data_IF_026445814473
#
_entry.id   IF_026445814473
#
_cell.length_a   1.000
_cell.length_b   1.000
_cell.length_c   1.000
_cell.angle_alpha   90.00
_cell.angle_beta   90.00
_cell.angle_gamma   90.00
#
_symmetry.space_group_name_H-M   'P 1'
#
loop_
_entity.id
_entity.type
_entity.pdbx_description
1 polymer ?
#
# COMPACT_ATOMS: atom_id res chain seq x y z
N UNK A 1 34.23 26.95 1.55
CA UNK A 1 33.34 26.17 1.10
C UNK A 1 31.93 26.34 2.06
N UNK A 2 31.20 26.56 0.94
CA UNK A 2 30.05 27.27 1.20
C UNK A 2 29.02 26.14 1.83
N UNK A 3 28.53 26.36 2.93
CA UNK A 3 27.35 25.07 3.32
C UNK A 3 26.34 24.64 2.14
N UNK A 4 26.07 23.95 1.64
CA UNK A 4 25.14 24.09 0.75
C UNK A 4 23.44 24.63 1.46
N UNK A 5 22.81 25.31 0.55
CA UNK A 5 21.79 25.51 1.11
C UNK A 5 20.45 24.47 1.14
N UNK A 6 20.20 23.44 2.10
CA UNK A 6 18.70 22.98 2.40
C UNK A 6 17.87 23.44 2.34
N UNK A 7 16.65 22.96 1.26
CA UNK A 7 15.59 23.77 1.21
C UNK A 7 14.84 22.44 1.62
N UNK A 8 14.10 22.80 2.79
CA UNK A 8 13.15 21.63 3.05
C UNK A 8 11.28 22.34 2.96
N UNK A 9 10.89 21.70 1.51
CA UNK A 9 9.74 21.23 1.61
C UNK A 9 8.45 21.15 2.46
N UNK A 10 7.55 21.50 2.76
CA UNK A 10 6.40 20.71 3.83
C UNK A 10 6.30 18.99 2.92
N UNK A 11 6.05 17.98 3.66
CA UNK A 11 6.14 16.77 2.91
C UNK A 11 4.79 16.42 3.35
N UNK A 12 4.26 17.34 4.13
CA UNK A 12 2.93 16.71 4.80
C UNK A 12 1.62 16.93 3.74
N UNK A 13 1.04 15.92 3.30
CA UNK A 13 -0.37 15.72 2.50
C UNK A 13 -1.64 16.02 2.86
N UNK A 14 -1.91 16.71 3.68
CA UNK A 14 -3.15 16.84 4.47
C UNK A 14 -4.90 16.55 3.28
N UNK A 15 -4.48 16.32 2.00
CA UNK A 15 -5.32 15.27 1.20
C UNK A 15 -5.69 13.80 1.49
N UNK A 16 -4.34 13.48 1.78
CA UNK A 16 -4.53 11.60 2.59
C UNK A 16 -4.98 11.32 3.45
N UNK A 17 -6.11 10.82 3.38
CA UNK A 17 -6.76 9.93 4.87
C UNK A 17 -5.74 8.34 4.92
N UNK A 18 -4.84 8.66 5.91
CA UNK A 18 -4.13 7.23 6.20
C UNK A 18 -5.31 5.95 7.09
N UNK A 19 -5.29 5.00 6.82
CA UNK A 19 -6.04 4.22 7.65
C UNK A 19 -5.20 2.74 7.73
N UNK A 20 -5.71 2.39 8.79
CA UNK A 20 -5.04 0.98 9.11
C UNK A 20 -5.64 -0.18 9.52
N UNK A 21 -6.09 -1.30 9.12
CA UNK A 21 -7.28 -2.28 9.06
C UNK A 21 -6.78 -3.48 9.66
N UNK A 22 -6.70 -3.95 10.68
CA UNK A 22 -6.76 -5.41 11.11
C UNK A 22 -7.57 -6.12 9.72
N UNK A 23 -6.47 -7.15 9.47
CA UNK A 23 -7.57 -8.40 8.80
C UNK A 23 -7.36 -9.85 9.29
N UNK A 24 -6.82 -9.60 10.52
CA UNK A 24 -6.05 -10.70 11.19
C UNK A 24 -7.85 -12.02 10.89
N UNK A 25 -7.26 -12.87 11.12
CA UNK A 25 -8.40 -14.32 10.77
C UNK A 25 -7.82 -15.32 10.96
N UNK A 26 -8.78 -15.56 12.32
CA UNK A 26 -8.58 -17.16 13.10
C UNK A 26 -8.77 -18.38 12.23
N UNK A 27 -8.72 -18.52 10.58
CA UNK A 27 -9.18 -19.73 9.99
C UNK A 27 -7.84 -20.33 9.74
N UNK A 28 -7.97 -21.70 10.07
CA UNK A 28 -7.06 -22.58 9.87
C UNK A 28 -5.81 -22.79 8.05
N UNK A 29 -6.87 -22.59 7.41
CA UNK A 29 -6.43 -23.15 6.03
C UNK A 29 -5.50 -21.49 5.35
N UNK A 30 -5.03 -21.11 4.55
CA UNK A 30 -4.32 -19.90 4.25
C UNK A 30 -5.56 -19.57 3.38
N UNK A 31 -6.68 -20.43 2.42
CA UNK A 31 -7.14 -20.72 1.24
C UNK A 31 -8.23 -19.56 1.90
N UNK A 32 -9.35 -19.76 3.14
CA UNK A 32 -9.71 -19.15 3.77
C UNK A 32 -9.67 -17.90 4.76
N UNK A 33 -8.18 -18.00 4.85
CA UNK A 33 -7.48 -16.54 5.27
C UNK A 33 -7.21 -15.65 3.96
N UNK A 34 -7.03 -15.92 2.72
CA UNK A 34 -7.28 -14.91 1.64
C UNK A 34 -8.53 -14.88 1.33
N UNK A 35 -9.32 -15.41 1.45
CA UNK A 35 -10.55 -15.32 0.99
C UNK A 35 -11.19 -14.24 2.10
N UNK A 36 -10.97 -14.82 3.23
CA UNK A 36 -11.34 -13.37 4.68
C UNK A 36 -10.90 -12.11 4.20
N UNK A 37 -9.55 -12.03 3.57
CA UNK A 37 -8.75 -10.80 3.28
C UNK A 37 -9.77 -9.78 2.62
N UNK A 38 -10.12 -10.72 1.27
CA UNK A 38 -10.42 -10.37 -0.35
C UNK A 38 -12.08 -10.02 0.37
N UNK A 39 -12.72 -10.60 1.08
CA UNK A 39 -14.14 -10.00 1.57
C UNK A 39 -13.84 -8.46 2.24
N UNK A 40 -12.81 -8.65 2.64
CA UNK A 40 -12.31 -7.31 3.49
C UNK A 40 -11.83 -6.16 2.33
N UNK A 41 -11.47 -6.34 1.66
CA UNK A 41 -10.72 -5.55 0.45
C UNK A 41 -11.98 -5.37 -0.37
N UNK A 42 -13.03 -6.40 -0.81
CA UNK A 42 -14.19 -5.67 -1.34
C UNK A 42 -14.86 -4.94 -0.62
N UNK A 43 -15.23 -4.63 1.00
CA UNK A 43 -15.43 -4.15 1.59
C UNK A 43 -14.88 -2.49 1.03
N UNK A 44 -13.99 -2.32 1.42
CA UNK A 44 -13.04 -1.34 1.18
C UNK A 44 -12.98 -0.70 0.02
N UNK A 45 -13.40 -1.25 -1.28
CA UNK A 45 -13.66 -0.87 -2.17
C UNK A 45 -15.26 0.13 -2.53
N UNK A 46 -15.87 -1.28 -2.20
CA UNK A 46 -17.14 -0.44 -2.53
C UNK A 46 -17.58 0.57 -1.13
N UNK A 47 -16.54 0.83 -0.11
CA UNK A 47 -16.96 2.21 0.27
C UNK A 47 -16.29 3.67 -0.34
N UNK A 48 -15.19 3.23 -0.54
CA UNK A 48 -13.99 4.20 -1.04
C UNK A 48 -14.24 4.91 -2.35
N UNK A 49 -13.80 3.70 -2.72
CA UNK A 49 -14.21 3.53 -4.91
C UNK A 49 -15.49 4.39 -4.93
N UNK A 50 -15.21 5.44 -6.01
CA UNK A 50 -16.56 6.11 -6.38
C UNK A 50 -16.08 6.52 -8.43
N UNK A 51 -15.76 7.40 -7.97
CA UNK A 51 -15.49 7.87 -9.93
C UNK A 51 -14.04 7.71 -10.60
N UNK A 52 -12.99 7.65 -9.34
CA UNK A 52 -11.23 7.66 -9.10
C UNK A 52 -11.26 7.03 -9.64
N UNK A 53 -9.40 6.39 -10.05
CA UNK A 53 -9.13 5.59 -10.08
C UNK A 53 -8.90 4.64 -8.26
N UNK A 54 -8.49 3.28 -8.47
CA UNK A 54 -7.72 2.76 -7.25
C UNK A 54 -6.59 1.89 -7.56
N UNK A 55 -5.63 1.59 -6.73
CA UNK A 55 -4.49 0.91 -6.80
C UNK A 55 -4.22 0.45 -6.09
N UNK A 56 -4.21 -1.54 -5.97
CA UNK A 56 -4.19 -2.23 -5.09
C UNK A 56 -2.90 -2.93 -4.99
N UNK A 57 -2.05 -2.56 -4.40
CA UNK A 57 -0.24 -3.66 -3.84
C UNK A 57 -0.27 -4.63 -3.46
N UNK A 58 -0.07 -5.47 -4.09
CA UNK A 58 -0.12 -6.93 -3.52
C UNK A 58 1.43 -7.07 -3.71
N UNK A 59 2.38 -8.00 -2.79
CA UNK A 59 3.41 -8.28 -2.32
C UNK A 59 3.83 -9.48 -3.59
N UNK A 60 3.34 -9.82 -4.05
CA UNK A 60 3.75 -11.30 -5.22
C UNK A 60 2.89 -10.99 -6.50
N UNK A 61 3.17 -11.42 -7.24
CA UNK A 61 2.73 -11.78 -8.78
C UNK A 61 1.50 -12.71 -8.66
N UNK A 62 1.50 -13.77 -7.43
CA UNK A 62 0.64 -15.00 -7.27
C UNK A 62 -0.01 -14.25 -6.94
N UNK A 63 -0.13 -13.29 -5.89
CA UNK A 63 -1.23 -12.13 -5.17
C UNK A 63 -2.06 -11.95 -6.15
N UNK A 64 -1.27 -10.97 -6.93
CA UNK A 64 -2.15 -10.33 -8.30
C UNK A 64 -2.75 -10.90 -9.22
N UNK A 65 -2.49 -12.38 -9.40
CA UNK A 65 -2.94 -12.71 -10.41
C UNK A 65 -4.63 -13.66 -9.56
N UNK A 66 -4.18 -13.52 -8.53
CA UNK A 66 -5.47 -14.38 -7.58
C UNK A 66 -6.38 -13.33 -7.20
N UNK A 67 -6.21 -12.19 -6.81
CA UNK A 67 -6.50 -10.84 -6.93
C UNK A 67 -7.20 -10.48 -8.00
N UNK A 68 -6.38 -10.92 -9.14
CA UNK A 68 -7.33 -10.41 -10.76
C UNK A 68 -8.61 -11.06 -10.94
N UNK A 69 -7.96 -12.43 -10.88
CA UNK A 69 -8.77 -13.52 -10.87
C UNK A 69 -10.38 -13.34 -10.62
N UNK A 70 -10.46 -13.76 -8.92
CA UNK A 70 -11.73 -13.01 -8.39
C UNK A 70 -12.11 -11.72 -8.30
N UNK A 71 -11.59 -10.64 -8.12
CA UNK A 71 -11.97 -9.26 -8.35
C UNK A 71 -12.56 -9.13 -9.78
N UNK A 72 -12.09 -9.41 -10.67
CA UNK A 72 -12.84 -9.34 -12.17
C UNK A 72 -14.53 -9.76 -12.34
N UNK A 73 -14.77 -10.59 -11.46
CA UNK A 73 -15.92 -11.87 -11.43
C UNK A 73 -17.02 -10.46 -10.56
N UNK A 74 -16.71 -9.77 -9.67
CA UNK A 74 -17.14 -8.73 -8.82
C UNK A 74 -16.99 -7.10 -9.60
N UNK A 75 -16.52 -6.79 -10.46
CA UNK A 75 -16.30 -5.86 -10.92
C UNK A 75 -15.46 -5.88 -12.10
N UNK A 76 -16.19 -6.69 -12.89
CA UNK A 76 -16.36 -6.73 -14.38
C UNK A 76 -15.93 -5.63 -14.85
N UNK A 77 -15.00 -5.92 -16.33
CA UNK A 77 -14.53 -4.31 -17.32
C UNK A 77 -14.05 -3.59 -15.94
N UNK A 78 -13.79 -3.53 -14.79
CA UNK A 78 -13.40 -2.52 -14.05
C UNK A 78 -12.04 -2.79 -13.89
N UNK A 79 -11.61 -3.89 -13.77
CA UNK A 79 -10.05 -4.61 -12.65
C UNK A 79 -9.30 -4.94 -14.03
N UNK A 80 -8.25 -4.35 -13.50
CA UNK A 80 -6.48 -4.74 -14.78
C UNK A 80 -5.89 -5.12 -13.70
N UNK A 81 -4.09 -5.68 -14.28
CA UNK A 81 -3.25 -6.15 -13.39
C UNK A 81 -1.82 -5.61 -14.02
N UNK A 82 -0.91 -5.28 -13.07
CA UNK A 82 0.42 -5.22 -13.49
C UNK A 82 1.35 -5.95 -12.78
N UNK A 83 2.23 -6.38 -13.35
CA UNK A 83 3.83 -7.23 -13.16
C UNK A 83 4.41 -7.91 -13.94
N UNK A 84 5.78 -8.23 -13.45
CA UNK A 84 6.47 -8.10 -14.17
C UNK A 84 6.32 -9.75 -15.24
N UNK A 85 5.74 -10.49 -14.78
CA UNK A 85 5.37 -11.80 -15.10
C UNK A 85 3.85 -11.87 -16.50
N UNK A 86 3.59 -10.65 -16.36
CA UNK A 86 2.55 -9.91 -17.78
C UNK A 86 3.15 -10.58 -19.12
N UNK A 87 2.57 -11.57 -19.92
CA UNK A 87 3.16 -11.99 -21.29
C UNK A 87 1.59 -11.80 -21.99
N UNK A 88 2.03 -11.36 -23.27
CA UNK A 88 3.11 -11.13 -24.04
C UNK A 88 3.29 -9.40 -23.65
N UNK A 89 4.20 -8.56 -23.72
CA UNK A 89 4.50 -7.35 -23.35
C UNK A 89 3.78 -6.20 -23.76
N UNK A 90 3.31 -6.54 -24.73
CA UNK A 90 2.15 -5.99 -25.95
C UNK A 90 0.72 -5.83 -24.97
N UNK A 91 0.24 -7.16 -24.35
CA UNK A 91 -0.72 -6.89 -23.44
C UNK A 91 -0.06 -6.25 -22.13
N UNK A 92 0.67 -6.61 -21.37
CA UNK A 92 1.17 -5.48 -20.30
C UNK A 92 0.94 -4.04 -20.50
N UNK A 93 1.81 -3.32 -21.64
CA UNK A 93 1.44 -2.37 -22.34
C UNK A 93 -0.11 -1.94 -22.45
N UNK A 94 -1.14 -2.93 -22.62
CA UNK A 94 -2.41 -2.61 -22.97
C UNK A 94 -2.96 -1.98 -22.16
N UNK A 95 -2.83 -3.43 -20.45
CA UNK A 95 -3.57 -3.17 -19.32
C UNK A 95 -3.26 -2.00 -18.63
N UNK A 96 -1.92 -1.50 -19.02
CA UNK A 96 -1.33 -0.13 -18.36
C UNK A 96 -2.30 0.83 -18.73
N UNK A 97 -2.35 1.12 -20.35
CA UNK A 97 -3.02 2.11 -20.73
C UNK A 97 -4.53 1.89 -20.70
N UNK A 98 -5.52 0.79 -20.75
CA UNK A 98 -6.54 0.85 -20.43
C UNK A 98 -6.50 1.96 -18.52
N UNK A 99 -5.85 1.30 -18.01
CA UNK A 99 -5.91 2.12 -16.44
C UNK A 99 -5.95 3.29 -16.40
N UNK A 100 -4.53 3.78 -17.33
CA UNK A 100 -4.30 5.23 -17.58
C UNK A 100 -5.72 6.31 -18.17
N UNK A 101 -6.38 5.40 -19.27
CA UNK A 101 -7.21 6.03 -19.63
C UNK A 101 -8.81 6.00 -19.23
N UNK A 102 -8.53 5.09 -17.88
CA UNK A 102 -9.76 5.52 -17.31
C UNK A 102 -10.73 3.99 -17.59
N UNK A 103 -10.32 3.40 -18.74
CA UNK A 103 -11.57 2.41 -19.21
C UNK A 103 -11.46 1.12 -18.00
N UNK A 104 -10.28 1.25 -17.48
CA UNK A 104 -10.30 0.48 -16.13
C UNK A 104 -9.86 0.90 -14.92
N UNK A 105 -10.53 0.84 -14.05
CA UNK A 105 -10.72 2.27 -12.96
C UNK A 105 -9.59 1.05 -11.80
N UNK A 106 -9.81 0.03 -11.63
CA UNK A 106 -8.83 -0.36 -10.72
C UNK A 106 -8.08 -1.73 -11.03
N UNK A 107 -6.86 -1.37 -10.58
CA UNK A 107 -5.38 -1.73 -10.86
C UNK A 107 -4.89 -2.49 -9.97
N UNK A 108 -4.62 -4.13 -9.75
CA UNK A 108 -3.92 -5.10 -8.80
C UNK A 108 -2.06 -5.07 -9.11
N UNK A 109 -1.26 -4.34 -8.77
CA UNK A 109 0.16 -4.41 -8.85
C UNK A 109 0.85 -4.91 -8.04
N UNK A 110 2.31 -5.38 -8.29
CA UNK A 110 3.21 -5.21 -7.40
C UNK A 110 3.82 -3.97 -7.48
N UNK A 111 5.24 -3.98 -6.48
CA UNK A 111 5.75 -2.30 -6.08
C UNK A 111 6.25 -2.23 -7.51
N UNK A 112 6.34 -3.13 -8.46
CA UNK A 112 7.09 -2.95 -9.72
C UNK A 112 6.30 -1.47 -10.46
N UNK A 113 4.78 -1.70 -10.16
CA UNK A 113 4.09 -0.48 -10.58
C UNK A 113 4.58 1.13 -10.14
N UNK A 114 5.12 1.29 -9.14
CA UNK A 114 5.01 2.39 -8.23
C UNK A 114 6.77 3.26 -9.25
N UNK A 115 7.47 2.66 -10.46
CA UNK A 115 8.31 3.14 -10.90
C UNK A 115 7.66 3.95 -12.17
N UNK A 116 7.56 5.67 -12.78
CA UNK A 116 7.57 6.21 -13.84
C UNK A 116 5.88 6.49 -14.60
N UNK A 117 5.47 5.95 -13.54
CA UNK A 117 3.70 6.09 -13.70
C UNK A 117 3.05 6.81 -13.09
N UNK A 118 2.80 8.30 -13.73
CA UNK A 118 1.60 8.87 -13.50
C UNK A 118 0.33 9.06 -13.76
N UNK A 119 -0.70 8.74 -12.68
CA UNK A 119 -1.96 8.63 -12.70
C UNK A 119 -2.52 9.60 -11.89
N UNK A 120 -3.09 11.00 -12.04
CA UNK A 120 -3.63 11.58 -11.27
C UNK A 120 -4.37 11.90 -10.55
N UNK A 121 -6.11 11.38 -10.68
CA UNK A 121 -7.01 10.59 -10.04
C UNK A 121 -7.06 9.64 -8.92
N UNK A 122 -6.22 9.21 -8.37
CA UNK A 122 -6.03 7.74 -7.85
C UNK A 122 -6.82 8.43 -6.21
N UNK A 123 -8.06 7.50 -6.04
CA UNK A 123 -9.02 7.95 -4.73
C UNK A 123 -8.48 7.52 -3.81
N UNK A 124 -8.18 5.64 -4.02
CA UNK A 124 -7.69 4.67 -3.23
C UNK A 124 -6.91 3.77 -3.85
N UNK A 125 -5.86 3.99 -2.90
CA UNK A 125 -4.22 3.55 -2.95
C UNK A 125 -4.90 1.83 -1.65
N UNK A 126 -4.63 1.20 -1.68
CA UNK A 126 -4.90 -0.51 -0.75
C UNK A 126 -3.46 -0.51 -0.87
N UNK A 127 -2.95 -1.26 0.21
CA UNK A 127 -1.76 -2.21 0.34
C UNK A 127 -2.31 -3.64 1.00
N UNK A 128 -2.77 -4.46 -0.23
CA UNK A 128 -3.33 -5.66 0.43
C UNK A 128 -2.51 -6.53 1.88
N UNK A 129 -1.12 -6.03 1.41
CA UNK A 129 0.10 -6.59 2.28
C UNK A 129 0.60 -5.76 2.88
N UNK A 130 0.99 -6.04 3.67
CA UNK A 130 1.61 -4.61 4.17
C UNK A 130 3.43 -4.57 3.56
N UNK A 131 3.94 -3.35 2.97
CA UNK A 131 4.98 -3.16 2.10
C UNK A 131 5.72 -3.69 2.63
N UNK A 132 7.49 -4.02 2.26
CA UNK A 132 8.95 -4.12 2.72
C UNK A 132 9.72 -2.78 3.23
N UNK A 133 9.39 -2.03 2.58
CA UNK A 133 9.97 -1.03 3.28
C UNK A 133 9.07 0.22 3.81
N UNK A 134 9.31 1.26 4.71
CA UNK A 134 8.45 2.94 4.91
C UNK A 134 8.54 3.66 3.88
N UNK A 135 9.73 3.29 3.04
CA UNK A 135 10.17 4.49 1.65
C UNK A 135 8.98 4.05 0.44
N UNK A 136 9.21 2.35 0.49
CA UNK A 136 8.08 1.71 -0.60
C UNK A 136 6.83 2.24 0.06
N UNK A 137 6.33 2.35 0.71
CA UNK A 137 4.81 2.63 1.58
C UNK A 137 4.92 4.01 1.49
N UNK A 138 5.63 4.77 1.52
CA UNK A 138 5.38 6.33 1.51
C UNK A 138 5.38 6.74 -0.40
N UNK A 139 6.21 6.22 -0.95
CA UNK A 139 6.22 6.19 -2.42
C UNK A 139 4.75 5.58 -3.34
N UNK A 140 4.01 4.90 -2.44
CA UNK A 140 2.86 3.74 -2.55
C UNK A 140 1.66 4.57 -2.66
N UNK A 141 1.28 5.23 -1.48
CA UNK A 141 0.44 6.56 -1.11
C UNK A 141 0.84 7.59 -1.40
N UNK A 142 1.84 8.28 -1.93
CA UNK A 142 2.30 9.36 -2.68
C UNK A 142 1.66 9.61 -4.14
N UNK A 143 0.95 8.11 -4.56
CA UNK A 143 0.40 8.27 -5.75
C UNK A 143 -1.19 8.65 -6.05
N UNK A 144 -1.76 8.46 -4.66
CA UNK A 144 -3.27 9.05 -4.40
C UNK A 144 -2.97 10.37 -4.17
N UNK A 145 -4.18 11.07 -4.81
CA UNK A 145 -4.62 12.15 -4.93
C UNK A 145 -4.27 13.30 -4.98
N UNK A 146 -3.31 13.01 -6.37
CA UNK A 146 -2.01 14.34 -6.93
C UNK A 146 -3.15 15.57 -7.72
N UNK A 147 -4.18 15.65 -7.78
CA UNK A 147 -5.25 16.47 -8.20
C UNK A 147 -5.26 17.35 -7.79
N UNK A 148 -4.91 16.46 -6.00
CA UNK A 148 -5.61 17.97 -5.01
C UNK A 148 -6.74 17.44 -4.09
N UNK A 149 -7.51 16.11 -4.53
CA UNK A 149 -8.76 15.72 -3.84
C UNK A 149 -8.40 15.14 -2.73
N UNK A 150 -9.27 14.54 -1.78
CA UNK A 150 -9.22 13.79 -1.02
C UNK A 150 -9.31 12.50 -1.43
N UNK A 151 -7.94 11.45 -0.89
CA UNK A 151 -7.94 10.36 -1.21
C UNK A 151 -7.93 9.32 0.24
N UNK A 152 -8.26 8.15 -0.02
CA UNK A 152 -7.89 7.06 1.26
C UNK A 152 -7.16 6.29 0.77
N UNK A 153 -5.98 5.74 2.05
CA UNK A 153 -4.91 5.33 1.81
C UNK A 153 -4.95 3.54 2.76
N UNK A 154 -5.45 2.67 2.68
CA UNK A 154 -5.47 1.97 3.40
C UNK A 154 -4.53 0.70 3.06
N UNK A 155 -4.13 0.65 4.48
CA UNK A 155 -3.02 -0.53 4.71
C UNK A 155 -3.52 -1.84 5.66
N UNK A 156 -3.70 -2.86 5.00
CA UNK A 156 -4.02 -4.30 5.80
C UNK A 156 -2.43 -4.81 5.99
N UNK A 157 -3.10 -5.12 7.54
CA UNK A 157 -2.17 -6.03 8.69
C UNK A 157 -2.61 -7.11 9.10
N UNK A 158 -1.64 -7.85 9.57
CA UNK A 158 -2.62 -9.19 9.93
C UNK A 158 -1.27 -9.26 11.33
N UNK A 159 -2.41 -9.53 12.17
CA UNK A 159 -1.40 -9.53 14.06
C UNK A 159 -0.71 -10.58 13.87
N UNK A 160 -1.18 -11.99 13.30
CA UNK A 160 -0.61 -12.78 13.20
C UNK A 160 0.87 -13.26 12.99
N UNK A 161 0.89 -12.15 12.08
CA UNK A 161 2.43 -12.60 11.19
C UNK A 161 2.28 -12.66 10.14
N UNK A 162 1.19 -13.28 8.97
CA UNK A 162 0.73 -13.38 8.08
C UNK A 162 1.93 -13.13 7.00
N UNK A 163 1.91 -11.71 6.75
CA UNK A 163 2.85 -11.08 5.94
C UNK A 163 3.86 -11.33 6.35
N UNK A 164 4.45 -11.69 7.16
CA UNK A 164 5.73 -12.11 7.73
C UNK A 164 6.74 -13.15 7.04
N UNK A 165 5.52 -14.07 7.05
CA UNK A 165 6.03 -15.15 6.42
C UNK A 165 6.06 -15.41 5.06
N UNK A 166 5.97 -14.35 3.89
CA UNK A 166 5.88 -14.01 3.05
C UNK A 166 7.15 -13.11 2.46
N UNK A 167 7.44 -12.44 3.82
CA UNK A 167 8.76 -11.86 3.59
C UNK A 167 9.98 -12.57 4.14
N UNK A 168 9.82 -13.03 5.09
CA UNK A 168 11.01 -14.23 5.81
C UNK A 168 11.03 -14.99 4.52
N UNK A 169 10.41 -15.27 2.96
CA UNK A 169 10.81 -16.18 2.36
C UNK A 169 11.91 -15.17 1.77
N UNK A 170 11.35 -13.84 1.34
CA UNK A 170 12.30 -13.38 0.60
C UNK A 170 13.79 -13.09 1.32
N UNK A 171 13.49 -12.96 3.03
CA UNK A 171 15.09 -13.07 2.88
C UNK A 171 15.94 -13.99 3.75
N UNK A 172 15.37 -15.74 3.17
CA UNK A 172 15.77 -16.45 2.93
C UNK A 172 16.22 -16.54 2.16
N UNK A 173 15.52 -16.24 0.37
CA UNK A 173 15.92 -16.73 -0.81
C UNK A 173 17.49 -15.16 -0.90
N UNK A 174 17.69 -14.20 -0.43
CA UNK A 174 18.38 -12.50 -0.10
C UNK A 174 19.45 -13.23 0.52
N UNK A 175 19.41 -14.12 1.61
CA UNK A 175 20.10 -14.33 2.34
C UNK A 175 21.89 -15.42 1.78
N UNK A 176 20.93 -16.29 0.67
CA UNK A 176 21.66 -17.21 -0.03
C UNK A 176 22.61 -16.79 -0.84
N UNK A 177 22.43 -15.55 -1.54
CA UNK A 177 23.11 -14.09 -2.19
C UNK A 177 24.04 -13.05 -1.47
N UNK A 178 23.40 -12.25 -0.74
CA UNK A 178 24.29 -11.64 0.22
C UNK A 178 23.50 -11.66 1.79
N UNK A 179 24.26 -11.59 2.93
CA UNK A 179 23.98 -11.25 3.69
C UNK A 179 23.58 -10.37 4.57
N UNK A 180 25.09 -9.18 3.98
CA UNK A 180 24.51 -7.62 3.99
C UNK A 180 22.90 -7.65 3.70
N UNK A 181 22.21 -7.73 2.43
CA UNK A 181 21.29 -7.46 1.95
C UNK A 181 20.08 -8.01 2.59
N UNK A 182 20.44 -9.28 3.07
CA UNK A 182 19.01 -9.73 3.88
C UNK A 182 19.00 -8.86 5.40
N UNK A 183 20.51 -7.93 6.25
CA UNK A 183 20.18 -7.44 7.04
C UNK A 183 19.35 -6.63 6.94
N UNK A 184 19.80 -5.73 5.79
CA UNK A 184 19.30 -4.68 5.41
C UNK A 184 17.67 -4.77 5.15
N UNK A 185 17.30 -5.98 4.49
CA UNK A 185 15.75 -6.01 4.30
C UNK A 185 14.54 -6.18 6.11
N UNK A 186 15.48 -7.00 6.55
CA UNK A 186 14.93 -7.24 8.15
C UNK A 186 15.05 -6.04 8.50
N UNK A 187 16.04 -5.11 8.84
CA UNK A 187 16.28 -3.81 9.29
C UNK A 187 14.67 -3.16 9.11
N UNK A 188 14.77 -2.80 7.34
CA UNK A 188 13.17 -2.37 6.72
C UNK A 188 11.83 -2.72 6.99
N UNK A 189 11.70 -4.06 7.24
CA UNK A 189 10.78 -4.68 7.49
C UNK A 189 10.43 -4.09 9.31
N UNK A 190 11.68 -4.28 10.30
CA UNK A 190 11.16 -3.76 11.42
C UNK A 190 10.34 -2.37 11.87
N UNK A 191 10.87 -1.97 10.63
CA UNK A 191 10.32 -0.20 10.55
C UNK A 191 8.74 -0.17 10.35
N UNK A 192 8.40 -0.75 9.11
CA UNK A 192 7.06 -1.29 8.94
C UNK A 192 6.25 -1.57 9.63
N UNK A 193 6.70 -2.86 10.52
CA UNK A 193 6.20 -3.52 11.53
C UNK A 193 5.86 -2.54 13.38
N UNK A 194 7.14 -1.39 12.95
CA UNK A 194 6.69 -0.80 14.10
C UNK A 194 5.79 0.36 13.65
N UNK A 195 5.76 0.63 12.42
CA UNK A 195 4.92 1.52 12.16
C UNK A 195 3.36 1.00 11.96
N UNK A 196 3.31 -0.27 11.64
CA UNK A 196 1.75 -0.92 11.65
C UNK A 196 1.39 -0.83 13.10
N UNK A 197 2.12 -1.20 14.00
CA UNK A 197 2.03 -1.22 15.69
C UNK A 197 2.06 -0.23 16.42
N UNK A 198 2.23 1.10 15.62
CA UNK A 198 2.69 2.61 16.59
C UNK A 198 1.04 2.84 17.00
N UNK A 199 0.73 3.30 18.23
CA UNK A 199 -0.09 3.82 18.59
C UNK A 199 -0.31 5.62 18.23
N UNK A 200 0.80 6.13 17.44
CA UNK A 200 1.07 7.27 17.28
C UNK A 200 -0.07 7.80 15.87
N UNK A 201 -0.27 9.40 15.79
CA UNK A 201 -0.67 9.44 14.45
C UNK A 201 -0.20 9.28 13.02
N UNK A 202 -0.40 8.28 12.43
CA UNK A 202 -0.07 8.09 11.03
C UNK A 202 1.07 8.48 10.31
N UNK A 203 0.31 9.64 10.05
CA UNK A 203 0.71 11.14 9.53
C UNK A 203 2.59 11.70 10.08
N UNK A 204 2.34 12.13 11.51
CA UNK A 204 3.36 12.15 12.16
C UNK A 204 4.64 11.14 12.42
N UNK A 205 4.20 9.70 12.44
CA UNK A 205 5.45 8.84 12.22
C UNK A 205 5.54 8.43 10.78
N UNK A 206 5.09 8.93 9.58
CA UNK A 206 5.56 8.90 8.79
C UNK A 206 6.56 10.29 8.30
N UNK A 207 5.94 11.30 8.64
CA UNK A 207 6.81 12.46 8.79
C UNK A 207 7.99 12.62 9.35
N UNK A 208 8.08 11.91 10.87
CA UNK A 208 9.13 11.32 11.60
C UNK A 208 10.25 10.63 10.86
N UNK A 209 9.72 9.75 9.97
CA UNK A 209 10.38 8.81 9.46
C UNK A 209 11.50 9.78 8.29
N UNK A 210 10.75 10.58 7.95
CA UNK A 210 11.32 11.38 6.68
C UNK A 210 12.47 12.24 7.53
N UNK A 211 12.20 12.64 8.85
CA UNK A 211 13.37 13.92 9.61
C UNK A 211 12.86 14.79 10.09
N UNK A 212 11.28 14.73 9.70
CA UNK A 212 10.90 16.52 10.69
C UNK A 212 10.79 15.96 11.93
N UNK A 213 10.78 16.99 12.57
CA UNK A 213 11.42 16.60 14.10
C UNK A 213 9.64 17.21 15.17
N UNK A 214 8.94 18.39 14.32
CA UNK A 214 7.91 19.57 15.02
C UNK A 214 6.97 18.72 14.20
N UNK A 215 5.97 17.74 14.36
CA UNK A 215 5.36 16.91 13.29
C UNK A 215 3.88 17.51 14.40
N UNK A 216 2.76 17.52 14.13
CA UNK A 216 1.04 18.04 14.36
C UNK A 216 0.96 17.16 14.22
N UNK A 217 -0.41 16.12 14.91
CA UNK A 217 -1.16 15.18 14.61
C UNK A 217 -2.16 15.32 13.24
N UNK A 218 -3.00 14.89 12.37
CA UNK A 218 -3.53 14.92 11.33
C UNK A 218 -5.05 14.79 11.39
N UNK A 219 -5.61 14.23 12.68
CA UNK A 219 -6.72 14.46 13.34
C UNK A 219 -8.03 13.61 12.15
N UNK A 220 -6.79 13.14 10.95
CA UNK A 220 -7.93 12.24 10.13
C UNK A 220 -7.64 10.66 9.99
N UNK A 221 -6.32 10.54 10.27
CA UNK A 221 -5.82 9.00 10.21
C UNK A 221 -6.71 7.71 11.52
N UNK A 222 -6.61 6.50 11.07
CA UNK A 222 -7.35 5.70 12.50
C UNK A 222 -7.51 6.16 13.12
N UNK A 223 -5.65 6.25 13.93
CA UNK A 223 -5.74 6.59 15.41
C UNK A 223 -5.94 8.31 16.12
N UNK A 224 -5.77 8.69 15.23
CA UNK A 224 -6.80 10.09 15.64
C UNK A 224 -7.94 10.30 15.85
N UNK A 225 -8.68 8.93 15.31
CA UNK A 225 -10.40 8.74 14.80
C UNK A 225 -10.30 7.67 16.56
N UNK A 226 -9.53 7.07 16.23
CA UNK A 226 -9.95 6.02 18.01
C UNK A 226 -9.27 7.31 18.82
N UNK A 227 -8.77 7.92 18.96
CA UNK A 227 -8.37 8.54 20.39
C UNK A 227 -9.55 9.85 20.30
N UNK A 228 -10.32 10.08 19.44
CA UNK A 228 -11.22 10.61 19.56
C UNK A 228 -12.35 10.35 20.80
N UNK A 229 -12.46 9.18 19.86
CA UNK A 229 -13.84 8.23 20.50
C UNK A 229 -13.68 8.27 21.87
N UNK A 230 -12.37 7.70 22.07
CA UNK A 230 -12.06 7.19 23.47
C UNK A 230 -12.19 8.31 24.54
N UNK A 231 -11.52 9.28 24.02
CA UNK A 231 -12.11 10.88 24.73
C UNK A 231 -13.20 11.19 24.97
N UNK A 232 -14.32 10.63 24.03
CA UNK A 232 -16.13 11.19 25.26
C UNK A 232 -16.55 10.36 25.35
#
# INVERSE_FOLDING_TARGET
>A
MDKPAVLRSDLRRDNLILLKKDVTCQKNTLEERLEFRIKKLCKVIDKYHKDGSVLIFAQTTTYVDALYNILKEKYPDEVTRYHSRVKPERRKKQLLFDFLQGRRKIMIATSAFSMGIDVADIELVVHFNAPISMTDYIQQIGRAGRDGRNAHCVLFYDQNGDDDSISNSFIKKTKKQSAKAAKTIKTKRKQVHDFIHSDNCMVSDILKYQGQHEVKTCKRCTICAQKRRNSK
#
